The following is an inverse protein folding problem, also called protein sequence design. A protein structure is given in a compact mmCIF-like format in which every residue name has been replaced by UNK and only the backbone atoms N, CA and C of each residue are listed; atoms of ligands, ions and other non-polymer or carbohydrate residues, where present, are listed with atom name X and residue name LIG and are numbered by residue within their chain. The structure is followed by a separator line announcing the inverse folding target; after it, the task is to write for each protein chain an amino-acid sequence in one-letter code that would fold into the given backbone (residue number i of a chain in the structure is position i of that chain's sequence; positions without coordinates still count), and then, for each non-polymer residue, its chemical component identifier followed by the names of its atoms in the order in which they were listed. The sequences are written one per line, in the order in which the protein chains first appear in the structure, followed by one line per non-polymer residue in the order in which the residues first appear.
data_IF_686257277421
#
_entry.id   IF_686257277421
#
_cell.length_a   1.000
_cell.length_b   1.000
_cell.length_c   1.000
_cell.angle_alpha   90.00
_cell.angle_beta   90.00
_cell.angle_gamma   90.00
#
_symmetry.space_group_name_H-M   'P 1'
#
loop_
_entity.id
_entity.type
_entity.pdbx_description
1 polymer ?
#
# COMPACT_ATOMS: atom_id res chain seq x y z
N UNK A 1 1.16 -8.90 -26.67
CA UNK A 1 0.26 -9.64 -25.19
C UNK A 1 1.30 -9.75 -24.93
N UNK A 2 2.11 -8.82 -24.02
CA UNK A 2 3.03 -9.66 -22.91
C UNK A 2 2.38 -10.03 -21.93
N UNK A 3 2.58 -11.84 -21.91
CA UNK A 3 2.70 -12.42 -20.61
C UNK A 3 3.57 -11.99 -19.48
N UNK A 4 3.03 -11.47 -18.50
CA UNK A 4 3.98 -11.37 -17.38
C UNK A 4 4.47 -12.39 -16.88
N UNK A 5 5.54 -12.56 -16.46
CA UNK A 5 6.31 -14.07 -16.64
C UNK A 5 6.45 -13.84 -14.43
N UNK A 6 6.41 -14.36 -14.08
CA UNK A 6 6.23 -14.58 -12.60
C UNK A 6 7.39 -15.44 -12.29
N UNK A 7 8.76 -14.86 -11.73
CA UNK A 7 10.23 -15.57 -11.81
C UNK A 7 9.91 -16.03 -10.60
N UNK A 8 10.56 -17.95 -11.10
CA UNK A 8 10.75 -18.54 -9.67
C UNK A 8 12.34 -18.22 -9.24
N UNK A 9 12.14 -17.33 -7.94
CA UNK A 9 12.87 -17.12 -6.69
C UNK A 9 12.24 -18.08 -5.69
N UNK A 10 13.65 -18.83 -5.10
CA UNK A 10 13.38 -20.02 -4.20
C UNK A 10 12.86 -19.84 -2.89
N UNK A 11 11.58 -19.69 -2.17
CA UNK A 11 10.85 -19.83 -0.52
C UNK A 11 9.83 -19.04 -0.72
N UNK A 12 9.25 -18.27 -1.88
CA UNK A 12 7.83 -17.82 -1.88
C UNK A 12 6.92 -18.26 -2.57
N UNK A 13 5.80 -18.79 -2.65
CA UNK A 13 4.95 -19.00 -2.77
C UNK A 13 4.00 -18.33 -3.99
N UNK A 14 3.78 -18.90 -5.24
CA UNK A 14 3.30 -18.26 -6.37
C UNK A 14 2.54 -17.23 -6.17
N UNK A 15 1.43 -17.41 -5.12
CA UNK A 15 0.13 -16.33 -4.94
C UNK A 15 1.01 -15.22 -4.33
N UNK A 16 1.80 -15.38 -3.38
CA UNK A 16 2.53 -14.68 -2.58
C UNK A 16 3.24 -13.26 -3.56
N UNK A 17 3.81 -13.93 -4.42
CA UNK A 17 4.64 -13.01 -5.72
C UNK A 17 3.39 -12.58 -6.66
N UNK A 18 2.36 -12.92 -6.94
CA UNK A 18 1.28 -12.80 -7.49
C UNK A 18 0.54 -11.37 -6.60
N UNK A 19 0.46 -11.71 -5.37
CA UNK A 19 0.14 -10.52 -4.50
C UNK A 19 0.80 -9.53 -4.46
N UNK A 20 1.93 -9.39 -4.24
CA UNK A 20 3.39 -8.52 -4.50
C UNK A 20 3.06 -7.90 -5.58
N UNK A 21 3.08 -8.60 -6.81
CA UNK A 21 2.69 -7.80 -7.99
C UNK A 21 1.62 -6.92 -8.37
N UNK A 22 0.38 -7.52 -7.59
CA UNK A 22 -0.97 -6.81 -7.88
C UNK A 22 -0.93 -5.46 -6.75
N UNK A 23 -0.13 -5.60 -5.77
CA UNK A 23 0.43 -4.17 -4.43
C UNK A 23 0.81 -3.51 -5.49
N UNK A 24 2.02 -3.46 -6.34
CA UNK A 24 2.77 -2.47 -7.24
C UNK A 24 2.14 -2.02 -7.94
N UNK A 25 1.39 -2.72 -8.74
CA UNK A 25 0.34 -1.79 -9.56
C UNK A 25 -0.51 -0.83 -9.42
N UNK A 26 -1.04 -1.68 -7.86
CA UNK A 26 -2.13 -0.98 -7.19
C UNK A 26 -1.15 0.88 -6.40
N UNK A 27 0.02 0.31 -6.18
CA UNK A 27 0.72 1.90 -5.52
C UNK A 27 1.30 2.50 -6.83
N UNK A 28 1.49 2.29 -8.29
CA UNK A 28 1.92 2.85 -9.33
C UNK A 28 0.25 3.47 -9.70
N UNK A 29 -1.13 3.09 -9.02
CA UNK A 29 -1.78 4.01 -8.99
C UNK A 29 -2.94 3.61 -10.58
N UNK A 30 -2.54 2.03 -10.90
CA UNK A 30 -3.56 1.65 -12.17
C UNK A 30 -4.92 1.51 -11.75
N UNK A 31 -4.80 0.83 -10.59
CA UNK A 31 -6.38 1.16 -9.69
C UNK A 31 -6.43 2.39 -8.91
N UNK A 32 -7.40 3.40 -8.77
CA UNK A 32 -7.28 4.17 -7.48
C UNK A 32 -7.96 4.05 -6.48
N UNK A 33 -8.12 4.46 -5.23
CA UNK A 33 -8.66 3.96 -4.07
C UNK A 33 -10.22 3.86 -4.37
N UNK A 34 -10.82 3.51 -3.74
CA UNK A 34 -11.89 2.96 -4.46
C UNK A 34 -12.74 2.26 -5.65
N UNK A 35 -11.61 2.33 -6.68
CA UNK A 35 -11.92 1.78 -8.10
C UNK A 35 -11.60 -0.14 -7.61
N UNK A 36 -12.83 -0.57 -8.98
CA UNK A 36 -13.36 -2.15 -8.76
C UNK A 36 -11.66 -2.36 -9.36
N UNK A 37 -10.99 -3.67 -9.42
CA UNK A 37 -9.87 -4.38 -10.13
C UNK A 37 -10.81 -5.21 -10.68
N UNK A 38 -9.99 -5.51 -11.94
CA UNK A 38 -10.24 -7.21 -13.03
C UNK A 38 -10.61 -7.94 -12.31
N UNK A 39 -11.91 -8.88 -12.73
CA UNK A 39 -12.32 -9.82 -12.65
C UNK A 39 -11.48 -11.48 -12.47
N UNK A 40 -11.77 -11.73 -10.97
CA UNK A 40 -10.35 -13.32 -10.43
C UNK A 40 -10.12 -13.76 -12.50
N UNK A 41 -10.95 -14.39 -13.05
CA UNK A 41 -10.57 -14.63 -14.10
C UNK A 41 -9.57 -14.08 -15.42
N UNK A 42 -10.28 -12.94 -15.54
CA UNK A 42 -9.27 -11.57 -16.60
C UNK A 42 -7.84 -11.72 -15.82
N UNK A 43 -7.92 -11.21 -14.56
CA UNK A 43 -6.68 -11.44 -13.85
C UNK A 43 -5.35 -12.89 -13.82
N UNK A 44 -6.60 -13.79 -13.80
CA UNK A 44 -5.60 -14.98 -13.97
C UNK A 44 -5.00 -14.97 -15.43
N UNK A 45 -6.50 -14.99 -16.41
CA UNK A 45 -5.77 -15.21 -17.40
C UNK A 45 -4.52 -14.47 -18.36
N UNK A 46 -4.65 -12.67 -17.95
CA UNK A 46 -2.98 -11.84 -17.75
C UNK A 46 -2.23 -12.25 -17.31
N UNK A 47 -2.00 -12.93 -15.79
CA UNK A 47 -1.32 -13.43 -15.36
C UNK A 47 -0.96 -14.98 -16.12
N UNK A 48 -1.17 -15.80 -16.53
CA UNK A 48 -0.99 -16.92 -17.06
C UNK A 48 -1.39 -18.21 -16.03
N UNK A 49 -1.94 -17.74 -14.52
CA UNK A 49 -2.18 -18.65 -13.78
C UNK A 49 -3.27 -19.17 -13.73
N UNK A 50 -3.45 -20.26 -12.42
CA UNK A 50 -4.83 -21.01 -12.11
C UNK A 50 -5.44 -19.85 -11.31
N UNK A 51 -6.91 -20.17 -11.56
CA UNK A 51 -8.23 -19.01 -10.71
C UNK A 51 -8.24 -19.22 -9.27
N UNK A 52 -7.83 -20.19 -8.69
CA UNK A 52 -7.56 -20.74 -7.46
C UNK A 52 -6.15 -19.93 -7.05
N UNK A 53 -5.22 -19.71 -7.88
CA UNK A 53 -3.89 -18.74 -7.25
C UNK A 53 -4.05 -17.43 -7.11
N UNK A 54 -5.29 -17.23 -8.07
CA UNK A 54 -5.38 -15.99 -8.11
C UNK A 54 -5.96 -15.36 -6.79
N UNK A 55 -6.96 -15.97 -6.28
CA UNK A 55 -7.98 -16.10 -5.33
C UNK A 55 -7.35 -15.91 -4.05
N UNK A 56 -6.44 -16.75 -4.13
CA UNK A 56 -5.53 -16.60 -2.48
C UNK A 56 -4.78 -15.29 -2.55
N UNK A 57 -3.94 -15.03 -3.57
CA UNK A 57 -3.57 -13.52 -4.25
C UNK A 57 -4.26 -12.52 -3.71
N UNK A 58 -5.10 -12.41 -3.80
CA UNK A 58 -6.12 -11.45 -3.59
C UNK A 58 -6.71 -11.13 -2.42
N UNK A 59 -6.82 -12.82 -1.67
CA UNK A 59 -7.30 -12.99 -0.20
C UNK A 59 -6.35 -12.35 1.00
N UNK A 60 -5.13 -12.51 0.73
CA UNK A 60 -4.13 -11.82 0.82
C UNK A 60 -3.87 -10.45 1.03
N UNK A 61 -4.36 -10.00 0.03
CA UNK A 61 -4.09 -8.14 -0.14
C UNK A 61 -5.81 -8.14 0.29
N UNK A 62 -6.66 -8.66 0.31
CA UNK A 62 -8.19 -8.27 1.42
C UNK A 62 -7.63 -8.84 3.04
N UNK A 63 -6.72 -9.73 3.65
CA UNK A 63 -6.22 -9.59 5.11
C UNK A 63 -5.25 -8.63 5.24
N UNK A 64 -4.53 -8.11 4.02
CA UNK A 64 -3.81 -6.81 4.40
C UNK A 64 -4.97 -5.42 4.26
N UNK A 65 -5.83 -5.23 3.80
CA UNK A 65 -6.49 -4.41 4.05
C UNK A 65 -6.52 -3.50 2.58
N UNK A 66 -5.52 -4.31 2.26
CA UNK A 66 -5.75 -3.27 0.37
C UNK A 66 -6.48 -2.91 -0.29
N UNK A 67 -7.30 -4.23 -0.55
CA UNK A 67 -8.58 -4.74 -1.15
C UNK A 67 -9.73 -5.40 -0.21
N UNK A 68 -11.03 -4.50 -0.79
CA UNK A 68 -12.10 -4.92 -0.05
C UNK A 68 -12.86 -5.86 -0.95
N UNK A 69 -13.62 -7.05 -0.66
CA UNK A 69 -14.36 -7.61 -1.38
C UNK A 69 -15.89 -7.05 -1.30
N UNK A 70 -16.66 -7.02 -2.38
CA UNK A 70 -18.24 -6.03 -2.24
C UNK A 70 -19.11 -7.36 -2.98
N UNK A 71 -19.62 -7.86 -1.83
CA UNK A 71 -20.68 -9.24 -2.44
C UNK A 71 -21.58 -9.17 -3.11
N UNK A 72 -21.44 -9.48 -4.89
CA UNK A 72 -22.33 -9.22 -6.14
C UNK A 72 -21.58 -8.05 -6.91
N UNK A 73 -20.43 -7.58 -6.30
CA UNK A 73 -20.33 -5.95 -7.45
C UNK A 73 -18.70 -6.48 -7.23
N UNK A 74 -17.86 -6.77 -7.04
CA UNK A 74 -16.52 -7.21 -7.23
C UNK A 74 -15.44 -6.96 -5.97
N UNK A 75 -14.15 -6.97 -6.52
CA UNK A 75 -13.03 -6.84 -5.50
C UNK A 75 -12.37 -5.35 -6.46
N UNK A 76 -12.26 -4.55 -4.46
CA UNK A 76 -12.13 -2.78 -4.47
C UNK A 76 -10.39 -2.17 -4.10
N UNK A 77 -10.34 -1.53 -4.44
CA UNK A 77 -8.80 -0.84 -4.11
C UNK A 77 -9.45 0.12 -2.37
N UNK A 78 -9.24 -0.62 -1.36
CA UNK A 78 -9.60 0.08 -0.35
C UNK A 78 -9.65 1.94 -0.42
N UNK A 79 -10.29 2.25 0.12
CA UNK A 79 -10.77 3.78 0.32
C UNK A 79 -10.16 4.24 1.79
N UNK A 80 -9.24 5.30 1.36
CA UNK A 80 -8.76 5.66 2.62
C UNK A 80 -7.73 4.66 3.30
N UNK A 81 -6.83 4.92 3.37
CA UNK A 81 -5.74 3.99 4.14
C UNK A 81 -5.74 4.87 5.50
N UNK A 82 -6.06 4.39 6.69
CA UNK A 82 -5.67 5.13 8.18
C UNK A 82 -4.53 4.92 8.13
N UNK A 83 -3.58 5.51 8.66
CA UNK A 83 -2.31 5.38 8.77
C UNK A 83 -1.76 4.35 9.12
N UNK A 84 -2.10 3.83 10.07
CA UNK A 84 -1.80 1.95 10.25
C UNK A 84 -2.27 1.14 9.13
N UNK A 85 -3.27 1.46 8.48
CA UNK A 85 -3.35 0.57 6.95
C UNK A 85 -2.23 0.61 6.13
N UNK A 86 -1.96 1.58 5.97
CA UNK A 86 -0.41 2.49 5.18
C UNK A 86 0.91 1.88 5.86
N UNK A 87 1.20 1.71 6.86
CA UNK A 87 2.05 1.20 7.78
C UNK A 87 2.38 -0.33 7.30
N UNK A 88 0.86 -1.16 6.67
CA UNK A 88 1.48 -2.40 6.55
C UNK A 88 1.41 -2.92 5.31
N UNK A 89 1.51 -1.46 4.07
CA UNK A 89 2.03 -1.97 2.90
C UNK A 89 3.32 -1.75 2.71
N UNK A 90 4.01 -0.86 3.46
CA UNK A 90 5.82 -1.14 4.20
C UNK A 90 5.98 -2.48 4.51
N UNK A 91 6.12 -3.69 4.43
CA UNK A 91 6.77 -4.90 4.74
C UNK A 91 7.80 -4.40 4.79
N UNK A 92 8.74 -3.37 5.60
CA UNK A 92 10.34 -3.33 5.75
C UNK A 92 10.81 -5.27 6.21
N UNK A 93 11.58 -5.54 5.41
CA UNK A 93 12.06 -6.60 5.63
C UNK A 93 13.93 -6.52 6.35
N UNK A 94 13.88 -6.73 7.29
CA UNK A 94 15.41 -6.70 8.26
C UNK A 94 16.39 -7.41 7.47
N UNK A 95 17.18 -7.05 7.18
CA UNK A 95 18.42 -7.72 6.18
C UNK A 95 18.57 -9.05 6.47
N UNK A 96 18.48 -9.64 7.93
CA UNK A 96 19.12 -10.62 8.04
C UNK A 96 18.25 -12.31 8.27
N UNK A 97 17.08 -11.88 8.25
CA UNK A 97 16.18 -12.50 9.26
C UNK A 97 15.30 -12.91 8.48
N UNK A 98 14.70 -12.27 7.66
CA UNK A 98 13.53 -12.32 6.29
C UNK A 98 12.02 -11.79 7.61
N UNK A 99 12.41 -11.35 9.28
CA UNK A 99 11.48 -10.71 9.56
C UNK A 99 10.46 -9.67 9.22
N UNK A 100 9.26 -9.66 9.57
CA UNK A 100 8.63 -8.34 9.51
C UNK A 100 8.69 -7.55 10.20
N UNK A 101 9.63 -6.62 10.15
CA UNK A 101 9.47 -4.94 11.22
C UNK A 101 8.16 -3.97 10.64
N UNK A 102 7.82 -3.88 11.75
CA UNK A 102 6.44 -3.50 11.92
C UNK A 102 7.04 -1.49 12.12
N UNK A 103 6.77 -0.81 11.28
CA UNK A 103 7.60 0.76 11.68
C UNK A 103 6.61 1.83 12.59
N UNK A 104 7.04 1.91 13.53
CA UNK A 104 6.35 2.74 14.77
C UNK A 104 6.01 4.20 14.67
N UNK A 105 5.24 5.08 14.13
CA UNK A 105 5.05 6.15 13.94
C UNK A 105 4.77 7.07 15.79
N UNK A 106 5.41 7.97 16.22
CA UNK A 106 4.61 8.51 17.58
C UNK A 106 4.58 10.25 17.51
N UNK A 107 3.27 10.74 16.71
CA UNK A 107 3.39 12.37 16.68
C UNK A 107 3.97 12.94 18.08
N UNK A 108 5.06 13.77 17.87
CA UNK A 108 6.15 14.82 18.62
C UNK A 108 4.99 16.07 19.09
N UNK A 109 4.66 16.54 17.93
CA UNK A 109 4.38 17.76 18.16
C UNK A 109 3.06 17.86 16.97
N UNK A 110 1.91 19.05 17.16
CA UNK A 110 0.89 18.92 16.29
C UNK A 110 0.23 20.66 16.58
N UNK A 111 0.37 21.28 15.50
CA UNK A 111 0.09 22.63 15.46
C UNK A 111 -0.95 22.94 14.21
N UNK A 112 -2.13 23.72 14.38
CA UNK A 112 -2.47 24.60 13.27
C UNK A 112 -1.42 26.05 13.04
N UNK A 113 -0.89 25.99 11.68
CA UNK A 113 -0.29 27.74 12.06
C UNK A 113 -0.60 28.11 10.54
N UNK A 114 -0.73 29.12 10.42
CA UNK A 114 -0.32 29.95 9.04
C UNK A 114 0.37 29.18 7.58
N UNK A 115 0.26 28.92 5.95
CA UNK A 115 1.24 28.59 5.54
C UNK A 115 2.26 29.45 4.94
N UNK A 116 3.43 29.24 5.30
CA UNK A 116 4.69 30.29 4.58
C UNK A 116 4.29 30.30 3.01
N UNK A 117 4.75 31.31 2.40
CA UNK A 117 5.01 31.28 1.13
C UNK A 117 5.13 30.88 0.32
N UNK A 118 6.41 29.63 0.52
CA UNK A 118 6.87 28.69 0.07
C UNK A 118 5.59 27.66 0.02
N UNK A 119 5.32 27.03 1.03
CA UNK A 119 4.30 26.29 1.24
C UNK A 119 3.00 26.43 0.57
N UNK A 120 2.52 27.91 0.53
CA UNK A 120 0.96 28.12 0.01
C UNK A 120 1.55 27.62 -1.67
N UNK A 121 2.63 27.53 -2.16
CA UNK A 121 2.92 27.84 -3.78
C UNK A 121 3.12 26.24 -4.05
N UNK A 122 3.27 25.54 -2.78
CA UNK A 122 3.96 24.73 -2.98
C UNK A 122 2.80 23.25 -3.16
N UNK A 123 1.99 23.89 -2.39
CA UNK A 123 0.34 23.15 -2.11
C UNK A 123 -0.92 23.83 -2.78
N UNK A 124 -0.62 24.84 -3.57
CA UNK A 124 -1.70 25.61 -4.11
C UNK A 124 -2.88 26.55 -3.49
N UNK A 125 -2.20 26.85 -2.35
CA UNK A 125 -3.30 27.21 -1.18
C UNK A 125 -3.09 28.55 -1.58
N UNK A 126 -4.37 29.58 -0.99
CA UNK A 126 -4.25 31.03 -0.70
C UNK A 126 -3.41 31.35 0.27
N UNK A 127 -3.14 32.61 0.22
CA UNK A 127 -2.46 33.44 0.49
C UNK A 127 -3.00 33.58 2.78
N UNK A 128 -2.46 32.80 3.41
CA UNK A 128 -2.68 32.72 4.83
C UNK A 128 -3.44 31.64 5.19
N UNK A 129 -3.67 30.66 4.16
CA UNK A 129 -4.44 29.68 4.77
C UNK A 129 -3.50 28.45 5.86
N UNK A 130 -4.68 27.87 6.27
CA UNK A 130 -4.08 27.50 7.44
C UNK A 130 -3.49 26.08 6.93
N UNK A 131 -2.75 25.42 7.35
CA UNK A 131 -1.84 24.06 7.43
C UNK A 131 -1.36 23.86 8.59
N UNK A 132 -1.68 22.10 8.89
CA UNK A 132 -1.43 21.24 10.47
C UNK A 132 0.28 20.68 9.83
N UNK A 133 0.74 21.36 10.80
CA UNK A 133 2.11 21.12 11.14
C UNK A 133 2.39 19.68 12.19
N UNK A 134 3.15 18.48 11.39
CA UNK A 134 3.45 17.35 12.56
C UNK A 134 5.01 17.56 12.37
N UNK A 135 5.33 16.99 13.69
CA UNK A 135 6.49 16.80 14.10
C UNK A 135 6.20 14.94 14.63
N UNK A 136 6.85 14.02 13.95
CA UNK A 136 6.65 12.86 14.53
C UNK A 136 8.31 11.88 14.44
N UNK A 137 8.10 10.90 15.09
CA UNK A 137 9.62 10.40 15.43
C UNK A 137 8.91 8.81 14.40
N UNK A 138 10.06 8.60 13.63
CA UNK A 138 9.71 7.48 13.30
C UNK A 138 10.60 5.94 14.00
N UNK A 139 10.10 5.08 14.31
CA UNK A 139 11.13 4.02 14.73
C UNK A 139 10.92 2.45 14.10
N UNK A 140 11.82 2.12 13.95
CA UNK A 140 11.71 0.17 13.77
C UNK A 140 12.80 -0.35 14.66
N UNK A 141 11.67 -1.18 14.96
CA UNK A 141 11.97 -1.93 16.60
C UNK A 141 12.64 -1.55 17.82
N UNK A 142 12.01 -0.06 17.94
CA UNK A 142 11.73 0.63 18.89
C UNK A 142 13.16 1.11 18.85
N UNK A 143 14.26 1.04 17.60
CA UNK A 143 15.06 2.56 17.35
C UNK A 143 14.57 3.33 16.70
N UNK A 144 14.88 4.52 16.69
CA UNK A 144 14.64 5.68 16.00
C UNK A 144 15.16 5.98 14.85
N UNK A 145 14.58 5.73 13.35
CA UNK A 145 15.01 5.95 12.09
C UNK A 145 15.07 7.21 11.80
N UNK A 146 13.95 7.95 12.16
CA UNK A 146 13.43 9.26 10.89
C UNK A 146 12.57 10.47 12.09
N UNK A 147 13.61 11.41 11.94
CA UNK A 147 12.27 12.55 12.90
C UNK A 147 11.57 13.41 11.43
#
# INVERSE_FOLDING_TARGET
MSTLMIDHTPGQSRYGKLAQALRDRILQGEWAPGEVIPAESTLAQSYGVALGTIRQALSLLVEDGVLQRRHGKGTFVTKGVDGASMMRFFRFRGLDDGNSITPHSQILTSRLRSASVQEARAFGLEDGAQVLQLERLRSLDAEPCLL
#
